data_IF_508763762884
#
_entry.id   IF_508763762884
#
_cell.length_a   1.000
_cell.length_b   1.000
_cell.length_c   1.000
_cell.angle_alpha   90.00
_cell.angle_beta   90.00
_cell.angle_gamma   90.00
#
_symmetry.space_group_name_H-M   'P 1'
#
loop_
_entity.id
_entity.type
_entity.pdbx_description
1 polymer ?
#
# COMPACT_ATOMS: atom_id res chain seq x y z
N UNK A 1 30.32 49.47 3.37
CA UNK A 1 30.58 48.31 3.81
C UNK A 1 29.62 47.28 3.03
N UNK A 2 30.56 46.13 2.26
CA UNK A 2 30.36 44.91 2.00
C UNK A 2 30.27 43.78 2.72
N UNK A 3 29.73 43.19 3.08
CA UNK A 3 29.65 41.46 3.98
C UNK A 3 29.55 40.24 3.35
N UNK A 4 30.69 40.09 2.76
CA UNK A 4 30.86 38.48 2.08
C UNK A 4 30.22 37.65 3.41
N UNK A 5 29.04 37.30 3.53
CA UNK A 5 29.21 36.26 3.93
C UNK A 5 29.59 34.43 3.33
N UNK A 6 30.45 34.09 3.66
CA UNK A 6 30.93 32.85 2.97
C UNK A 6 30.35 31.19 3.69
N UNK A 7 29.31 30.96 3.61
CA UNK A 7 28.40 29.90 3.75
C UNK A 7 29.66 28.49 3.09
N UNK A 8 29.59 27.74 4.65
CA UNK A 8 30.82 26.93 4.25
C UNK A 8 29.59 25.39 4.07
N UNK A 9 30.35 24.84 2.78
CA UNK A 9 29.23 23.73 2.33
C UNK A 9 30.43 22.65 3.27
N UNK A 10 29.79 21.66 3.93
CA UNK A 10 30.33 20.27 4.85
C UNK A 10 29.41 19.60 3.95
N UNK A 11 30.91 19.01 2.64
CA UNK A 11 30.10 17.79 1.89
C UNK A 11 30.83 16.56 2.86
N UNK A 12 29.56 15.72 3.30
CA UNK A 12 29.74 14.57 3.89
C UNK A 12 29.61 13.59 3.06
N UNK A 13 30.61 13.00 2.32
CA UNK A 13 30.17 11.93 1.70
C UNK A 13 29.89 10.32 2.41
N UNK A 14 28.98 10.35 2.62
CA UNK A 14 28.49 8.80 2.71
C UNK A 14 29.09 7.62 2.30
N UNK A 15 30.20 6.94 2.19
CA UNK A 15 31.08 6.29 1.29
C UNK A 15 29.72 4.48 1.59
N UNK A 16 28.88 4.12 1.13
CA UNK A 16 27.95 2.54 0.79
C UNK A 16 29.19 1.49 0.40
N UNK A 17 29.95 1.24 1.26
CA UNK A 17 30.70 -0.11 1.29
C UNK A 17 30.46 -0.95 2.42
N UNK A 18 30.50 -1.95 1.99
CA UNK A 18 30.39 -3.48 3.11
C UNK A 18 29.06 -3.37 3.26
N UNK A 19 28.25 -3.98 2.37
CA UNK A 19 26.94 -4.68 2.60
C UNK A 19 27.68 -6.12 2.22
N UNK A 20 26.80 -6.59 3.26
CA UNK A 20 27.45 -8.54 2.74
C UNK A 20 26.97 -9.20 1.56
N UNK A 21 27.47 -10.00 1.05
CA UNK A 21 27.56 -10.35 -0.47
C UNK A 21 26.21 -11.87 0.38
N UNK A 22 25.03 -12.40 -0.17
CA UNK A 22 24.27 -13.47 0.16
C UNK A 22 24.90 -14.27 -0.25
N UNK A 23 25.07 -15.46 0.51
CA UNK A 23 25.85 -16.84 0.21
C UNK A 23 25.21 -17.47 -1.12
N UNK A 24 25.98 -17.94 -2.21
CA UNK A 24 25.23 -18.80 -3.19
C UNK A 24 25.44 -19.92 -2.59
N UNK A 25 23.97 -20.90 -2.91
CA UNK A 25 23.79 -22.46 -2.73
C UNK A 25 25.14 -22.61 -3.63
N UNK A 26 25.63 -23.61 -3.61
CA UNK A 26 26.52 -24.29 -4.77
C UNK A 26 25.79 -25.55 -4.89
N UNK A 27 24.51 -26.19 -5.89
CA UNK A 27 24.67 -27.22 -5.82
C UNK A 27 25.66 -28.27 -6.52
N UNK A 28 25.33 -28.85 -6.72
CA UNK A 28 26.71 -30.16 -6.27
C UNK A 28 26.40 -31.93 -5.97
N UNK A 29 25.98 -32.39 -7.15
CA UNK A 29 25.47 -34.20 -7.40
C UNK A 29 26.46 -34.74 -7.58
N UNK A 30 26.37 -35.91 -7.87
CA UNK A 30 27.28 -36.91 -8.24
C UNK A 30 28.48 -37.86 -6.89
N UNK A 31 27.09 -38.88 -6.88
CA UNK A 31 28.17 -40.31 -6.39
C UNK A 31 29.76 -40.37 -6.35
N UNK A 32 30.62 -41.64 -5.60
CA UNK A 32 30.04 -42.91 -5.58
C UNK A 32 31.07 -43.76 -4.36
N UNK A 33 30.65 -44.90 -4.02
CA UNK A 33 31.44 -46.23 -3.64
C UNK A 33 31.81 -45.72 -2.39
N UNK A 34 31.85 -46.86 -1.25
CA UNK A 34 31.72 -47.82 -0.57
C UNK A 34 31.83 -47.90 1.20
N UNK A 35 31.55 -49.27 1.59
CA UNK A 35 31.70 -50.44 1.54
C UNK A 35 31.05 -51.27 3.09
N UNK A 36 30.41 -52.53 2.99
CA UNK A 36 30.92 -53.44 4.04
C UNK A 36 29.53 -53.70 5.00
N UNK A 37 28.82 -54.72 5.22
CA UNK A 37 28.34 -55.42 6.49
C UNK A 37 27.34 -54.86 7.17
N UNK A 38 26.07 -55.63 6.47
CA UNK A 38 25.12 -56.02 7.88
C UNK A 38 23.87 -55.74 8.61
N UNK A 39 22.56 -56.43 8.49
CA UNK A 39 21.60 -55.82 9.19
C UNK A 39 21.54 -56.46 10.78
N UNK A 40 20.88 -55.06 11.41
CA UNK A 40 20.01 -55.98 12.33
C UNK A 40 18.50 -55.32 12.17
N UNK A 41 17.53 -56.62 12.08
CA UNK A 41 15.33 -55.88 12.17
C UNK A 41 15.16 -55.93 13.49
N UNK A 42 14.08 -55.09 13.41
CA UNK A 42 13.45 -55.26 14.77
C UNK A 42 12.63 -53.61 14.63
N UNK A 43 11.76 -54.31 14.17
CA UNK A 43 10.00 -53.38 14.66
C UNK A 43 9.59 -51.62 14.67
N UNK A 44 9.47 -51.26 13.58
CA UNK A 44 7.49 -50.38 13.36
C UNK A 44 7.57 -49.57 15.02
N UNK A 45 7.93 -48.31 14.45
CA UNK A 45 7.09 -47.30 14.99
C UNK A 45 6.56 -45.98 13.99
N UNK A 46 5.32 -45.52 13.09
CA UNK A 46 5.26 -45.11 12.31
C UNK A 46 4.33 -44.00 13.01
N UNK A 47 4.97 -42.50 13.66
CA UNK A 47 4.27 -41.19 14.01
C UNK A 47 3.70 -40.82 13.08
N UNK A 48 2.32 -40.32 12.66
CA UNK A 48 1.85 -39.56 11.79
C UNK A 48 2.65 -37.99 11.92
N UNK A 49 2.91 -37.36 10.79
CA UNK A 49 3.62 -36.32 10.17
C UNK A 49 2.03 -35.74 10.36
N UNK A 50 1.66 -34.45 11.19
CA UNK A 50 0.75 -34.22 11.46
C UNK A 50 1.03 -32.36 10.37
N UNK A 51 0.45 -32.32 9.30
CA UNK A 51 0.57 -31.43 8.89
C UNK A 51 0.10 -30.17 9.02
N UNK A 52 0.37 -29.90 10.01
CA UNK A 52 -0.17 -27.96 10.50
C UNK A 52 -0.06 -26.95 10.00
N UNK A 53 -1.24 -26.88 9.30
CA UNK A 53 -2.10 -25.94 7.93
C UNK A 53 -2.61 -24.70 8.51
N UNK A 54 -2.28 -24.29 10.15
CA UNK A 54 -3.23 -23.19 10.67
C UNK A 54 -2.72 -21.83 11.20
N UNK A 55 -1.43 -21.71 10.68
CA UNK A 55 -0.67 -20.87 11.19
C UNK A 55 -1.21 -19.07 11.01
N UNK A 56 -1.60 -19.39 9.67
CA UNK A 56 -1.96 -17.94 9.11
C UNK A 56 -3.25 -17.37 9.83
N UNK A 57 -3.98 -18.34 10.30
CA UNK A 57 -5.19 -17.71 10.63
C UNK A 57 -5.38 -16.84 11.91
N UNK A 58 -4.03 -17.41 12.82
CA UNK A 58 -3.81 -16.40 14.03
C UNK A 58 -3.33 -15.39 13.88
N UNK A 59 -2.36 -14.97 12.72
CA UNK A 59 -1.55 -13.77 12.89
C UNK A 59 -2.37 -12.84 12.26
N UNK A 60 -3.51 -13.10 11.38
CA UNK A 60 -4.39 -12.24 11.01
C UNK A 60 -5.55 -11.44 12.19
N UNK A 61 -5.67 -12.12 13.02
CA UNK A 61 -6.32 -11.96 13.73
C UNK A 61 -5.97 -10.76 14.90
N UNK A 62 -4.34 -11.47 15.04
CA UNK A 62 -3.77 -10.53 16.12
C UNK A 62 -2.86 -9.30 15.79
N UNK A 63 -2.65 -9.55 14.14
CA UNK A 63 -2.62 -7.89 13.20
C UNK A 63 -3.62 -7.24 13.45
N UNK A 64 -4.99 -7.61 12.85
CA UNK A 64 -6.10 -6.85 13.05
C UNK A 64 -6.43 -5.68 14.25
N UNK A 65 -6.36 -6.65 15.83
CA UNK A 65 -6.14 -5.97 16.77
C UNK A 65 -5.31 -4.61 17.41
N UNK A 66 -4.11 -4.93 15.93
CA UNK A 66 -3.29 -4.00 16.82
C UNK A 66 -3.47 -2.81 15.87
N UNK A 67 -4.12 -2.97 14.36
CA UNK A 67 -3.95 -1.83 13.73
C UNK A 67 -5.03 -0.62 14.06
N UNK A 68 -4.34 0.73 14.25
CA UNK A 68 -4.75 1.93 15.03
C UNK A 68 -4.93 3.13 13.87
N UNK A 69 -4.43 2.73 12.84
CA UNK A 69 -4.48 3.33 11.87
C UNK A 69 -4.49 2.95 10.60
N UNK A 70 -5.47 3.55 9.58
CA UNK A 70 -5.71 3.45 7.99
C UNK A 70 -5.05 4.41 7.14
N UNK A 71 -4.14 3.82 5.99
CA UNK A 71 -3.16 4.84 5.33
C UNK A 71 -3.96 4.40 3.69
N UNK A 72 -4.05 5.47 3.25
CA UNK A 72 -4.35 4.79 1.01
C UNK A 72 -3.64 6.28 0.79
N UNK A 73 -2.64 5.29 -0.90
CA UNK A 73 -2.09 5.71 -1.48
C UNK A 73 -1.95 5.38 -2.71
N UNK A 74 -1.56 6.77 -3.30
CA UNK A 74 -1.70 6.38 -4.96
C UNK A 74 -0.57 7.81 -5.56
N UNK A 75 -0.87 7.34 -7.17
CA UNK A 75 -0.10 8.43 -8.12
C UNK A 75 -1.24 8.93 -8.39
N UNK A 76 -1.10 10.71 -9.07
CA UNK A 76 -2.26 11.13 -9.68
C UNK A 76 -1.00 11.92 -11.07
N UNK A 77 -0.83 11.53 -11.94
CA UNK A 77 -1.03 11.85 -13.41
C UNK A 77 -1.65 13.25 -14.19
N UNK A 78 -1.00 13.72 -14.73
CA UNK A 78 -1.49 14.25 -16.03
C UNK A 78 -0.96 13.68 -17.53
N UNK A 79 -1.68 13.76 -18.43
CA UNK A 79 -2.01 12.85 -19.43
C UNK A 79 -1.93 13.93 -20.87
N UNK A 80 -0.76 14.46 -21.11
CA UNK A 80 -1.20 15.77 -21.99
C UNK A 80 -0.40 14.91 -23.63
N UNK A 81 -1.13 15.36 -24.57
CA UNK A 81 -0.13 14.78 -26.06
C UNK A 81 1.01 13.22 -25.86
N UNK A 82 -0.12 12.76 -24.95
CA UNK A 82 0.42 10.81 -24.86
C UNK A 82 1.37 11.25 -24.21
N UNK A 83 1.95 12.02 -23.27
CA UNK A 83 3.10 12.28 -22.23
C UNK A 83 2.81 12.28 -20.85
N UNK A 84 2.84 11.23 -19.94
CA UNK A 84 2.13 11.12 -18.28
C UNK A 84 3.24 12.18 -17.74
N UNK A 85 2.93 13.08 -17.03
CA UNK A 85 4.07 13.67 -16.11
C UNK A 85 2.75 13.46 -14.80
N UNK A 86 3.82 13.39 -13.54
CA UNK A 86 3.79 13.76 -12.34
C UNK A 86 2.74 15.24 -12.38
N UNK A 87 1.08 15.18 -11.76
CA UNK A 87 0.09 16.08 -11.26
C UNK A 87 0.49 16.51 -10.00
N UNK A 88 1.31 17.60 -9.88
CA UNK A 88 1.68 18.09 -8.58
C UNK A 88 0.19 18.86 -7.64
N UNK A 89 -0.26 18.83 -6.57
CA UNK A 89 -1.16 19.75 -5.98
C UNK A 89 -2.53 18.92 -6.38
N UNK A 90 -2.81 17.92 -6.65
CA UNK A 90 -4.20 17.43 -7.24
C UNK A 90 -4.75 16.58 -5.54
N UNK A 91 -6.01 15.99 -5.42
CA UNK A 91 -6.51 15.34 -4.70
C UNK A 91 -7.67 14.06 -4.80
N UNK A 92 -7.01 13.23 -4.26
CA UNK A 92 -8.13 12.02 -4.47
C UNK A 92 -9.20 11.76 -3.07
N UNK A 93 -10.37 11.26 -3.06
CA UNK A 93 -11.44 11.19 -2.34
C UNK A 93 -11.46 9.93 -2.17
N UNK A 94 -11.56 9.27 -0.31
CA UNK A 94 -11.76 8.12 -0.27
C UNK A 94 -13.21 8.02 0.09
N UNK A 95 -13.87 6.82 -0.08
CA UNK A 95 -15.19 6.73 0.52
C UNK A 95 -15.57 5.62 1.06
N UNK A 96 -16.33 5.32 1.78
CA UNK A 96 -16.54 4.09 2.33
C UNK A 96 -17.88 3.62 2.67
N UNK A 97 -19.26 2.90 2.22
CA UNK A 97 -20.20 2.91 3.09
C UNK A 97 -19.93 1.98 4.82
N UNK A 98 -20.65 2.88 5.59
CA UNK A 98 -20.71 2.77 6.92
C UNK A 98 -21.64 1.93 7.36
N UNK A 99 -21.52 0.98 8.07
CA UNK A 99 -23.12 0.22 8.63
C UNK A 99 -22.26 -0.14 10.42
N UNK A 100 -23.68 0.19 11.35
CA UNK A 100 -23.72 0.07 12.31
C UNK A 100 -23.44 -1.74 12.75
N UNK A 101 -23.40 -2.06 13.95
CA UNK A 101 -23.24 -3.70 14.34
C UNK A 101 -24.51 -4.00 13.99
N UNK A 102 -25.66 -3.73 13.64
CA UNK A 102 -26.82 -4.52 13.23
C UNK A 102 -26.54 -4.86 11.99
N UNK A 103 -25.66 -4.29 11.09
CA UNK A 103 -25.40 -3.88 9.76
C UNK A 103 -27.00 -3.08 8.70
N UNK A 104 -26.97 -1.50 9.66
CA UNK A 104 -27.90 -1.08 9.12
C UNK A 104 -26.86 0.22 8.26
N UNK A 105 -27.12 0.70 7.34
CA UNK A 105 -26.10 1.95 6.97
C UNK A 105 -26.37 3.24 7.18
N UNK A 106 -25.42 3.71 7.49
CA UNK A 106 -25.29 5.00 8.66
C UNK A 106 -24.70 5.83 7.07
N UNK A 107 -24.25 7.04 7.82
CA UNK A 107 -23.79 7.94 7.03
C UNK A 107 -22.55 7.88 6.01
N UNK A 108 -22.19 7.65 5.16
CA UNK A 108 -21.11 6.89 4.27
C UNK A 108 -19.55 8.21 4.89
N UNK A 109 -18.44 7.33 5.18
CA UNK A 109 -17.55 8.13 5.35
C UNK A 109 -16.87 8.33 4.43
N UNK A 110 -16.34 9.51 4.58
CA UNK A 110 -15.78 10.00 3.45
C UNK A 110 -14.45 11.24 3.78
N UNK A 111 -13.27 11.13 2.98
CA UNK A 111 -11.96 11.87 3.89
C UNK A 111 -11.48 12.12 2.30
N UNK A 112 -10.50 13.12 2.02
CA UNK A 112 -9.81 13.98 1.27
C UNK A 112 -8.57 13.94 1.38
N UNK A 113 -8.00 13.30 0.53
CA UNK A 113 -6.31 13.28 0.64
C UNK A 113 -5.47 14.20 0.82
N UNK A 114 -4.17 14.66 1.60
CA UNK A 114 -3.23 15.67 1.25
C UNK A 114 -2.81 15.78 -0.42
N UNK A 115 -2.55 17.22 -0.71
CA UNK A 115 -2.24 17.82 -1.96
C UNK A 115 -0.93 16.62 -2.50
N UNK A 116 -0.93 16.13 -3.64
CA UNK A 116 -0.50 15.04 -4.62
C UNK A 116 1.23 16.15 -4.37
N UNK A 117 2.13 15.18 -4.27
CA UNK A 117 3.58 15.99 -3.73
C UNK A 117 4.17 16.51 -5.40
N UNK A 118 5.15 16.77 -5.71
CA UNK A 118 6.71 16.87 -6.51
C UNK A 118 6.16 15.26 -7.65
N UNK A 119 6.15 14.52 -7.08
CA UNK A 119 6.14 13.17 -7.69
C UNK A 119 4.50 12.66 -8.36
N UNK A 120 3.61 13.47 -7.77
CA UNK A 120 2.15 12.94 -8.35
C UNK A 120 1.74 12.06 -6.99
N UNK A 121 2.59 11.67 -5.91
CA UNK A 121 1.91 11.02 -4.84
C UNK A 121 0.87 11.38 -4.05
N UNK A 122 0.03 10.79 -3.51
CA UNK A 122 -1.08 11.42 -2.59
C UNK A 122 -1.10 10.87 -1.30
N UNK A 123 -1.45 10.77 -0.29
CA UNK A 123 -1.69 10.20 0.83
C UNK A 123 -2.98 10.66 1.60
N UNK A 124 -3.49 9.63 2.12
CA UNK A 124 -4.87 10.01 2.87
C UNK A 124 -4.30 8.87 4.24
N UNK A 125 -4.22 9.26 5.35
CA UNK A 125 -4.09 8.72 6.98
C UNK A 125 -5.29 9.12 7.60
N UNK A 126 -5.96 8.21 8.30
CA UNK A 126 -6.76 8.10 9.37
C UNK A 126 -6.54 7.20 10.71
N UNK A 127 -6.95 7.76 11.61
CA UNK A 127 -7.30 6.34 12.91
C UNK A 127 -8.15 6.03 12.67
N UNK A 128 -8.24 4.30 13.27
CA UNK A 128 -9.62 3.47 13.09
C UNK A 128 -10.79 4.28 14.35
N UNK A 129 -9.79 5.34 15.48
CA UNK A 129 -11.07 5.46 16.26
C UNK A 129 -11.81 6.56 15.86
N UNK A 130 -11.05 7.27 14.89
CA UNK A 130 -12.06 8.50 14.61
C UNK A 130 -13.00 8.23 13.19
N UNK A 131 -13.06 6.89 13.16
CA UNK A 131 -14.05 6.39 12.16
C UNK A 131 -14.31 5.13 11.84
N UNK A 132 -14.04 4.43 13.05
CA UNK A 132 -15.52 3.44 13.49
C UNK A 132 -15.90 3.59 14.88
N UNK A 133 -15.51 4.57 15.32
CA UNK A 133 -15.92 4.88 16.72
C UNK A 133 -14.52 4.33 18.15
N UNK A 134 -15.01 4.39 18.90
CA UNK A 134 -14.33 4.13 20.37
C UNK A 134 -15.29 3.47 21.28
N UNK A 135 -16.25 3.39 20.67
CA UNK A 135 -17.37 2.62 22.04
C UNK A 135 -17.99 1.00 21.23
N UNK A 136 -17.84 0.20 22.13
CA UNK A 136 -18.10 -0.81 21.31
C UNK A 136 -18.89 -1.40 20.81
N UNK A 137 -20.69 -0.48 21.53
CA UNK A 137 -21.88 -0.57 21.09
C UNK A 137 -21.91 0.40 20.03
N UNK A 138 -21.33 1.06 19.73
CA UNK A 138 -21.52 2.13 18.48
C UNK A 138 -20.62 1.70 17.48
N UNK A 139 -19.97 0.72 17.55
CA UNK A 139 -18.60 0.72 16.29
C UNK A 139 -19.09 0.34 14.99
N UNK A 140 -18.41 1.09 14.02
CA UNK A 140 -18.71 1.18 13.05
C UNK A 140 -18.50 0.33 12.13
N UNK A 141 -18.68 -0.35 10.62
CA UNK A 141 -18.13 -1.11 10.25
C UNK A 141 -18.26 -0.67 8.92
N UNK A 142 -16.74 -0.64 7.86
CA UNK A 142 -16.17 0.11 6.72
C UNK A 142 -16.07 -1.18 5.92
N UNK A 143 -17.93 -0.47 4.75
CA UNK A 143 -17.20 -1.91 3.53
C UNK A 143 -17.19 -0.88 2.27
N UNK A 144 -17.08 -1.69 1.33
CA UNK A 144 -17.23 -0.96 -0.20
C UNK A 144 -16.37 0.21 -0.35
N UNK A 145 -15.29 0.67 0.19
CA UNK A 145 -14.11 1.59 0.52
C UNK A 145 -13.91 1.88 -1.26
N UNK A 146 -13.60 3.10 -1.76
CA UNK A 146 -13.35 3.17 -2.99
C UNK A 146 -12.52 4.42 -2.39
N UNK A 147 -11.36 4.51 -3.51
CA UNK A 147 -10.95 6.14 -4.32
C UNK A 147 -11.00 6.85 -5.67
N UNK A 148 -11.07 7.86 -5.55
CA UNK A 148 -11.78 8.38 -6.62
C UNK A 148 -10.49 10.21 -6.58
N UNK A 149 -11.09 10.38 -8.13
CA UNK A 149 -10.38 11.73 -8.19
C UNK A 149 -11.21 12.96 -7.82
N UNK A 150 -10.34 13.75 -6.93
CA UNK A 150 -11.71 14.80 -6.10
C UNK A 150 -11.10 16.14 -6.68
N UNK A 151 -10.14 16.54 -6.83
CA UNK A 151 -9.72 18.22 -7.47
C UNK A 151 -8.27 17.84 -8.25
N UNK A 152 -8.33 18.82 -9.37
CA UNK A 152 -7.36 19.49 -9.78
C UNK A 152 -6.57 20.72 -9.84
N UNK A 153 -5.49 21.51 -9.32
CA UNK A 153 -4.97 22.99 -9.52
C UNK A 153 -5.75 23.83 -10.26
N UNK A 154 -6.28 24.68 -10.33
CA UNK A 154 -6.81 25.74 -11.42
C UNK A 154 -5.68 25.80 -12.32
N UNK A 155 -4.66 25.94 -12.46
CA UNK A 155 -3.53 26.29 -13.18
C UNK A 155 -2.86 25.11 -14.06
N UNK A 156 -2.87 23.72 -13.41
CA UNK A 156 -2.74 22.49 -14.67
C UNK A 156 -3.37 22.24 -16.07
N UNK A 157 -2.19 22.12 -16.51
CA UNK A 157 -2.63 21.75 -17.95
C UNK A 157 -3.62 20.76 -18.38
N UNK A 158 -3.66 19.64 -16.96
CA UNK A 158 -4.78 18.53 -17.44
C UNK A 158 -5.45 18.96 -16.05
N UNK A 159 -7.16 18.98 -16.76
CA UNK A 159 -8.32 18.93 -15.85
C UNK A 159 -9.40 18.22 -16.08
N UNK A 160 -9.19 17.46 -17.16
CA UNK A 160 -10.56 16.40 -17.08
C UNK A 160 -10.23 15.09 -16.57
N UNK A 161 -11.03 14.52 -15.71
CA UNK A 161 -10.41 13.64 -14.87
C UNK A 161 -10.97 12.31 -15.99
N UNK A 162 -10.13 11.42 -16.14
CA UNK A 162 -10.14 9.87 -16.81
C UNK A 162 -10.55 8.80 -15.38
N UNK A 163 -10.71 8.10 -16.19
CA UNK A 163 -11.67 6.86 -15.31
C UNK A 163 -10.88 5.38 -15.86
N UNK A 164 -9.45 5.90 -16.39
CA UNK A 164 -8.55 5.12 -16.32
C UNK A 164 -8.52 4.41 -14.35
N UNK A 165 -7.84 3.37 -14.16
CA UNK A 165 -7.96 2.67 -13.18
C UNK A 165 -9.41 2.92 -12.17
N UNK A 166 -10.21 3.40 -13.12
CA UNK A 166 -11.68 3.26 -11.91
C UNK A 166 -11.45 4.96 -11.25
N UNK A 167 -10.56 5.81 -11.63
CA UNK A 167 -10.25 7.62 -11.14
C UNK A 167 -11.57 7.99 -10.90
N UNK A 168 -12.91 7.83 -11.41
CA UNK A 168 -13.99 8.43 -11.45
C UNK A 168 -14.89 7.58 -11.15
N UNK A 169 -15.27 6.14 -11.19
CA UNK A 169 -16.18 5.70 -11.07
C UNK A 169 -15.45 4.28 -9.38
N UNK A 170 -14.37 5.16 -9.44
CA UNK A 170 -14.27 4.35 -7.95
C UNK A 170 -13.15 3.48 -7.76
N UNK A 171 -12.25 3.20 -7.66
CA UNK A 171 -10.67 2.65 -7.16
C UNK A 171 -11.38 1.37 -6.41
N UNK A 172 -11.70 0.46 -5.97
CA UNK A 172 -12.10 -0.32 -4.47
C UNK A 172 -11.01 -0.55 -3.85
N UNK A 173 -10.84 -0.86 -2.62
CA UNK A 173 -9.65 -1.09 -1.51
C UNK A 173 -9.67 -2.89 -1.47
N UNK A 174 -9.05 -3.07 -2.13
CA UNK A 174 -9.59 -4.92 -2.07
C UNK A 174 -8.32 -5.39 -0.85
N UNK A 175 -7.18 -5.10 -0.42
CA UNK A 175 -6.14 -5.70 0.00
C UNK A 175 -4.73 -4.75 0.89
N UNK A 176 -4.49 -4.40 1.86
CA UNK A 176 -3.68 -3.77 2.19
C UNK A 176 -2.26 -4.71 2.88
N UNK A 177 -1.22 -3.97 2.79
CA UNK A 177 -0.23 -4.65 3.28
C UNK A 177 0.06 -3.28 4.58
N UNK A 178 0.45 -4.53 5.68
CA UNK A 178 0.35 -4.11 7.61
C UNK A 178 1.96 -3.44 7.81
N UNK A 179 2.05 -2.10 8.34
CA UNK A 179 3.25 -1.76 8.31
C UNK A 179 3.85 -1.63 9.94
N UNK A 180 3.81 -2.16 10.66
CA UNK A 180 4.67 -2.77 11.71
C UNK A 180 4.64 -1.10 13.11
N UNK A 181 5.59 -0.43 12.04
CA UNK A 181 6.49 0.79 12.80
C UNK A 181 5.63 1.91 12.44
N UNK A 182 4.51 2.05 12.21
CA UNK A 182 3.17 3.02 12.20
C UNK A 182 1.88 2.26 12.48
N UNK A 183 2.08 0.92 12.88
CA UNK A 183 0.62 0.14 13.31
C UNK A 183 -0.04 0.26 11.83
N UNK A 184 -0.02 0.50 11.13
CA UNK A 184 -1.04 1.15 9.55
C UNK A 184 -1.31 -0.54 9.20
N UNK A 185 -2.53 -0.16 8.64
CA UNK A 185 -3.07 -0.80 7.54
C UNK A 185 -2.86 0.08 6.16
N UNK A 186 -2.11 -0.35 5.49
CA UNK A 186 -1.67 0.83 4.21
C UNK A 186 -2.09 -0.30 2.73
N UNK A 187 -3.61 1.00 2.52
CA UNK A 187 -3.76 0.29 0.47
C UNK A 187 -3.57 1.32 0.03
N UNK A 188 -2.92 0.31 -1.04
CA UNK A 188 -2.45 1.56 -2.80
C UNK A 188 -3.23 1.11 -3.83
N UNK A 189 -3.83 2.26 -4.47
CA UNK A 189 -4.78 2.11 -5.67
C UNK A 189 -3.37 2.31 -7.05
N UNK A 190 -3.87 1.79 -7.99
CA UNK A 190 -3.39 2.16 -9.38
C UNK A 190 -2.59 3.51 -9.36
N UNK A 191 -2.28 4.03 -10.64
CA UNK A 191 -2.05 5.70 -11.02
C UNK A 191 -3.27 6.01 -11.58
N UNK A 192 -3.97 7.64 -11.27
CA UNK A 192 -5.02 7.55 -11.33
C UNK A 192 -4.92 9.46 -12.53
N UNK A 193 -5.61 9.59 -13.40
CA UNK A 193 -5.48 9.97 -14.52
C UNK A 193 -6.13 11.28 -14.98
N UNK A 194 -5.79 12.68 -14.53
CA UNK A 194 -5.90 13.48 -15.49
C UNK A 194 -5.53 14.07 -17.05
N UNK A 195 -6.55 14.25 -17.79
CA UNK A 195 -5.93 14.50 -19.53
C UNK A 195 -6.53 15.41 -19.65
N UNK A 196 -5.67 16.54 -20.47
CA UNK A 196 -5.59 17.79 -21.27
C UNK A 196 -6.93 17.46 -22.29
N UNK A 197 -6.98 16.86 -22.73
CA UNK A 197 -7.86 16.61 -24.14
C UNK A 197 -9.76 16.17 -23.55
N UNK A 198 -10.63 16.00 -24.53
CA UNK A 198 -12.12 15.55 -24.10
C UNK A 198 -12.05 14.14 -24.34
N UNK A 199 -12.54 13.73 -24.13
CA UNK A 199 -12.49 12.03 -24.53
C UNK A 199 -13.03 12.11 -25.98
N UNK A 200 -13.85 13.05 -26.34
CA UNK A 200 -14.39 13.12 -27.67
C UNK A 200 -13.72 13.43 -28.54
N UNK A 201 -12.47 14.13 -28.27
CA UNK A 201 -11.20 14.45 -29.22
C UNK A 201 -10.98 14.05 -30.19
N UNK A 202 -11.22 12.54 -30.50
CA UNK A 202 -10.39 11.12 -30.86
C UNK A 202 -10.96 10.47 -31.61
N UNK A 203 -12.20 11.17 -32.53
CA UNK A 203 -13.57 10.74 -33.34
C UNK A 203 -13.54 11.61 -34.87
#
# INVERSE_FOLDING_TARGET
>A
MVLLSFLLIVVSAINYENAPKPNQVHDHDDDDDNQDLLPLESEDQSEPYDNDHDHDQDNNHLMNNYINTIGVQGLILCNSNQKYTPLVGALARITCIAEDENGYERTPFSMVSHKSNENGFFMATFLVSDVLGSDVNDMLKLKECKVFLEGCPMEAACKIASDVNNGVSGAPLSSYRFLPQKVMALYTVGPFIYTSNHPDDHY
#
